data_IF_623472175926
#
_entry.id   IF_623472175926
#
_cell.length_a   1.000
_cell.length_b   1.000
_cell.length_c   1.000
_cell.angle_alpha   90.00
_cell.angle_beta   90.00
_cell.angle_gamma   90.00
#
_symmetry.space_group_name_H-M   'P 1'
#
loop_
_entity.id
_entity.type
_entity.pdbx_description
1 polymer ?
#
# COMPACT_ATOMS: atom_id res chain seq x y z
N UNK A 1 -10.13 14.53 17.45
CA UNK A 1 -9.87 15.24 16.65
C UNK A 1 -9.06 14.32 15.03
N UNK A 2 -9.49 14.49 14.57
CA UNK A 2 -8.22 13.73 13.58
C UNK A 2 -7.31 14.91 12.48
N UNK A 3 -6.15 14.32 13.06
CA UNK A 3 -4.88 15.04 12.92
C UNK A 3 -4.55 14.61 11.50
N UNK A 4 -4.46 15.67 10.52
CA UNK A 4 -4.31 15.39 9.38
C UNK A 4 -2.16 15.82 9.59
N UNK A 5 -1.70 15.29 8.83
CA UNK A 5 0.33 15.53 8.84
C UNK A 5 -0.10 15.42 7.17
N UNK A 6 0.28 16.73 7.00
CA UNK A 6 0.84 16.80 5.24
C UNK A 6 2.17 16.38 4.48
N UNK A 7 3.18 15.94 5.14
CA UNK A 7 4.60 15.83 5.04
C UNK A 7 4.20 13.99 5.50
N UNK A 8 4.63 12.91 4.62
CA UNK A 8 4.35 11.66 4.88
C UNK A 8 5.59 11.67 5.95
N UNK A 9 6.57 12.20 6.00
CA UNK A 9 7.79 11.96 6.21
C UNK A 9 8.03 12.17 7.83
N UNK A 10 6.87 12.73 8.43
CA UNK A 10 6.44 13.13 9.87
C UNK A 10 5.72 12.45 10.45
N UNK A 11 5.04 11.87 9.77
CA UNK A 11 3.19 10.90 9.85
C UNK A 11 4.24 9.74 11.02
N UNK A 12 2.98 9.78 11.61
CA UNK A 12 3.06 8.45 13.16
C UNK A 12 2.31 7.93 12.76
N UNK A 13 1.49 7.73 11.50
CA UNK A 13 0.20 7.28 11.36
C UNK A 13 1.03 6.16 10.29
N UNK A 14 1.24 4.91 10.48
CA UNK A 14 2.37 3.59 9.81
C UNK A 14 1.24 2.12 10.29
N UNK A 15 1.45 1.87 8.96
CA UNK A 15 0.60 -0.14 8.77
C UNK A 15 2.06 -1.13 8.80
N UNK A 16 2.28 -1.76 8.90
CA UNK A 16 3.24 -2.63 8.55
C UNK A 16 2.56 -4.18 8.02
N UNK A 17 2.65 -4.39 6.80
CA UNK A 17 2.03 -5.31 6.06
C UNK A 17 3.18 -6.48 5.30
N UNK A 18 3.70 -7.29 5.31
CA UNK A 18 4.82 -7.80 4.88
C UNK A 18 5.89 -7.39 5.19
N UNK A 19 7.14 -7.61 4.26
CA UNK A 19 8.03 -7.13 4.42
C UNK A 19 7.86 -4.73 4.56
N UNK A 20 6.72 -4.56 4.28
CA UNK A 20 6.67 -3.26 4.00
C UNK A 20 6.06 -2.31 4.95
N UNK A 21 6.17 -1.07 4.83
CA UNK A 21 5.95 0.03 5.98
C UNK A 21 5.21 1.11 5.40
N UNK A 22 4.05 1.26 5.34
CA UNK A 22 3.42 2.31 4.88
C UNK A 22 3.11 3.50 5.70
N UNK A 23 3.17 4.97 5.17
CA UNK A 23 3.16 5.91 5.97
C UNK A 23 1.44 6.76 5.44
N UNK A 24 0.59 7.32 6.25
CA UNK A 24 -0.53 7.49 6.26
C UNK A 24 -0.52 8.81 6.10
N UNK A 25 -1.34 9.73 5.69
CA UNK A 25 -1.33 11.56 6.27
C UNK A 25 -2.39 11.68 7.29
N UNK A 26 -3.37 10.34 7.76
CA UNK A 26 -3.98 10.23 8.99
C UNK A 26 -4.91 8.44 9.34
N UNK A 27 -4.97 9.03 10.67
CA UNK A 27 -4.92 7.70 11.14
C UNK A 27 -6.08 7.31 10.46
N UNK A 28 -7.45 7.96 10.02
CA UNK A 28 -8.29 7.53 9.13
C UNK A 28 -7.98 6.81 7.91
N UNK A 29 -6.79 7.06 7.27
CA UNK A 29 -6.24 6.87 6.37
C UNK A 29 -6.06 5.04 6.43
N UNK A 30 -5.04 5.16 7.71
CA UNK A 30 -4.15 4.06 7.86
C UNK A 30 -5.15 3.29 8.26
N UNK A 31 -6.77 3.09 9.29
CA UNK A 31 -7.54 2.14 9.68
C UNK A 31 -8.14 1.93 8.21
N UNK A 32 -8.76 3.07 7.38
CA UNK A 32 -9.54 2.74 6.02
C UNK A 32 -8.54 1.04 5.30
N UNK A 33 -6.93 1.73 5.06
CA UNK A 33 -6.01 0.78 4.84
C UNK A 33 -6.26 -0.60 5.49
N UNK A 34 -5.67 -0.95 6.09
CA UNK A 34 -5.89 -1.54 7.19
C UNK A 34 -7.36 -3.19 7.05
N UNK A 35 -8.51 -2.14 7.44
CA UNK A 35 -9.76 -3.16 7.38
C UNK A 35 -10.42 -3.07 5.88
N UNK A 36 -9.74 -2.84 4.69
CA UNK A 36 -10.05 -3.18 3.13
C UNK A 36 -8.67 -3.60 2.14
N UNK A 37 -7.83 -3.52 3.10
CA UNK A 37 -6.75 -4.24 1.95
C UNK A 37 -6.37 -6.24 1.54
N UNK A 38 -6.50 -6.67 2.25
CA UNK A 38 -7.00 -7.85 2.20
C UNK A 38 -8.01 -8.30 1.20
N UNK A 39 -9.31 -7.83 1.53
CA UNK A 39 -10.50 -7.77 0.48
C UNK A 39 -9.97 -7.09 -0.65
N UNK A 40 -9.25 -6.15 -0.87
CA UNK A 40 -8.99 -5.44 -2.19
C UNK A 40 -8.44 -6.05 -2.75
N UNK A 41 -7.08 -6.91 -2.32
CA UNK A 41 -6.43 -8.01 -2.66
C UNK A 41 -7.25 -9.13 -3.52
N UNK A 42 -7.85 -9.68 -2.76
CA UNK A 42 -8.58 -10.60 -2.86
C UNK A 42 -9.58 -10.69 -3.67
N UNK A 43 -10.24 -9.28 -3.95
CA UNK A 43 -11.15 -9.28 -5.02
C UNK A 43 -10.65 -9.21 -6.50
N UNK A 44 -9.48 -8.54 -6.62
CA UNK A 44 -8.80 -8.09 -7.29
C UNK A 44 -7.88 -9.40 -8.25
N UNK A 45 -7.79 -10.03 -7.28
CA UNK A 45 -7.10 -11.10 -7.89
C UNK A 45 -8.03 -12.26 -8.09
N UNK A 46 -8.95 -12.58 -7.73
CA UNK A 46 -10.27 -13.31 -8.20
C UNK A 46 -10.54 -12.88 -9.56
N UNK A 47 -11.07 -11.50 -9.47
CA UNK A 47 -11.49 -11.25 -10.84
C UNK A 47 -10.30 -11.68 -12.42
N UNK A 48 -8.68 -11.43 -12.07
CA UNK A 48 -7.80 -11.81 -12.96
C UNK A 48 -7.76 -13.73 -13.30
N UNK A 49 -8.18 -14.28 -11.93
CA UNK A 49 -8.31 -16.07 -11.99
C UNK A 49 -9.71 -16.24 -13.06
N UNK A 50 -10.77 -15.51 -12.79
CA UNK A 50 -11.66 -15.63 -13.56
C UNK A 50 -11.53 -15.09 -15.16
N UNK A 51 -11.07 -13.69 -15.31
CA UNK A 51 -11.18 -13.74 -16.42
C UNK A 51 -10.11 -14.67 -17.18
N UNK A 52 -8.72 -15.04 -16.58
CA UNK A 52 -7.94 -15.13 -17.52
C UNK A 52 -7.47 -17.20 -17.18
N UNK A 53 -8.13 -17.52 -15.65
CA UNK A 53 -7.73 -18.70 -15.83
C UNK A 53 -6.61 -18.88 -15.16
N UNK A 54 -5.33 -18.19 -14.90
CA UNK A 54 -4.38 -18.12 -14.56
C UNK A 54 -3.88 -17.81 -12.65
N UNK A 55 -3.16 -18.43 -11.93
CA UNK A 55 -2.89 -18.57 -10.74
C UNK A 55 -2.15 -17.25 -10.63
N UNK A 56 -1.66 -16.39 -10.28
CA UNK A 56 -0.42 -15.50 -10.66
C UNK A 56 -0.87 -14.60 -9.14
N UNK A 57 0.95 -14.64 -8.14
CA UNK A 57 1.09 -14.00 -7.22
C UNK A 57 1.28 -12.51 -7.36
N UNK A 58 -0.06 -11.60 -7.07
CA UNK A 58 0.58 -10.18 -6.97
C UNK A 58 0.25 -9.80 -6.13
N UNK A 59 -0.11 -10.45 -5.23
CA UNK A 59 -0.53 -9.76 -3.35
C UNK A 59 0.73 -8.22 -3.43
N UNK A 60 1.52 -8.24 -3.10
CA UNK A 60 2.37 -6.91 -3.17
C UNK A 60 2.11 -5.77 -4.25
N UNK A 61 2.05 -6.10 -5.15
CA UNK A 61 1.71 -5.03 -5.83
C UNK A 61 -0.17 -4.83 -5.67
N UNK A 62 -0.85 -5.55 -5.49
CA UNK A 62 -2.49 -5.33 -5.45
C UNK A 62 -2.34 -4.21 -4.27
N UNK A 63 -1.51 -4.43 -2.99
CA UNK A 63 -1.24 -3.76 -1.80
C UNK A 63 -0.85 -2.42 -2.31
N UNK A 64 0.23 -2.25 -2.97
CA UNK A 64 0.52 -0.64 -3.69
C UNK A 64 -0.68 -0.05 -3.96
N UNK A 65 -1.31 -0.87 -5.05
CA UNK A 65 -2.38 -0.20 -5.62
C UNK A 65 -3.37 0.57 -4.59
N UNK A 66 -3.79 -0.38 -4.15
CA UNK A 66 -4.39 -0.14 -2.82
C UNK A 66 -4.42 0.86 -1.81
N UNK A 67 -3.50 0.73 -1.25
CA UNK A 67 -2.23 2.30 -0.54
C UNK A 67 -2.41 3.31 -1.15
N UNK A 68 -2.33 3.35 -2.78
CA UNK A 68 -2.09 4.88 -3.34
C UNK A 68 -3.52 5.24 -3.53
N UNK A 69 -4.96 4.33 -3.44
CA UNK A 69 -6.54 3.87 -3.69
C UNK A 69 -6.67 5.01 -2.53
N UNK A 70 -6.16 4.69 -0.93
CA UNK A 70 -6.53 5.24 0.05
C UNK A 70 -5.58 6.56 0.33
N UNK A 71 -4.34 6.78 0.05
CA UNK A 71 -3.65 7.50 0.32
C UNK A 71 -3.61 8.98 -1.09
N UNK A 72 -3.81 9.70 -0.67
CA UNK A 72 -4.22 10.83 -1.76
C UNK A 72 -3.03 12.10 -1.58
N UNK A 73 -2.13 11.99 -0.52
CA UNK A 73 -1.55 13.10 -0.54
C UNK A 73 0.38 13.15 -0.57
N UNK A 74 0.50 11.98 -0.57
CA UNK A 74 1.94 11.59 -1.22
C UNK A 74 2.06 9.91 -1.49
N UNK A 75 3.23 9.23 -1.80
CA UNK A 75 3.57 8.21 -1.56
C UNK A 75 4.60 7.70 -0.69
N UNK A 76 4.55 7.43 0.60
CA UNK A 76 5.54 7.09 0.84
C UNK A 76 5.62 5.13 1.77
N UNK A 77 6.25 4.26 1.13
CA UNK A 77 6.43 2.79 1.19
C UNK A 77 8.04 2.81 1.69
N UNK A 78 8.05 2.30 2.76
CA UNK A 78 9.50 1.78 2.78
C UNK A 78 9.50 0.02 2.55
N UNK A 79 10.63 -0.23 2.22
CA UNK A 79 10.51 -1.79 2.40
C UNK A 79 12.33 -2.29 2.33
N UNK A 80 12.26 -3.62 2.67
CA UNK A 80 13.88 -4.47 2.70
C UNK A 80 14.38 -4.40 1.16
N UNK A 81 15.92 -4.33 0.71
CA UNK A 81 16.50 -5.00 -0.57
C UNK A 81 16.81 -6.25 -0.13
N UNK A 82 17.35 -6.58 -1.23
CA UNK A 82 17.43 -7.89 -1.37
C UNK A 82 19.21 -8.45 -0.02
N UNK A 83 19.57 -6.94 0.23
CA UNK A 83 20.90 -7.07 1.19
C UNK A 83 20.23 -6.56 2.77
N UNK A 84 18.99 -6.65 2.94
CA UNK A 84 18.34 -6.48 4.21
C UNK A 84 18.57 -4.82 4.20
N UNK A 85 18.51 -4.12 3.41
CA UNK A 85 18.77 -2.44 4.14
C UNK A 85 17.57 -1.44 3.41
N UNK A 86 17.37 -0.68 4.09
CA UNK A 86 15.93 -0.06 4.49
C UNK A 86 15.60 0.74 3.49
N UNK A 87 14.72 0.32 2.53
CA UNK A 87 14.88 1.07 0.93
C UNK A 87 13.37 1.81 1.16
N UNK A 88 13.06 3.26 0.27
CA UNK A 88 12.65 3.55 -0.43
C UNK A 88 11.48 2.94 -1.29
N UNK A 89 10.21 3.28 -1.78
CA UNK A 89 10.00 2.32 -2.92
C UNK A 89 9.36 3.96 -3.58
N UNK A 90 10.09 4.01 -4.76
CA UNK A 90 9.79 5.38 -6.14
C UNK A 90 8.19 5.17 -6.48
N UNK A 91 7.55 5.96 -6.07
CA UNK A 91 6.48 5.63 -7.04
C UNK A 91 6.97 6.65 -8.71
N UNK A 92 7.32 5.37 -9.07
CA UNK A 92 7.99 5.56 -10.49
C UNK A 92 6.93 5.10 -11.73
N UNK A 93 5.96 4.76 -11.11
CA UNK A 93 4.58 4.31 -12.18
C UNK A 93 3.58 4.95 -11.77
N UNK A 94 3.45 5.79 -12.80
CA UNK A 94 2.63 6.32 -14.02
C UNK A 94 1.05 5.00 -14.04
N UNK A 95 0.67 4.54 -14.00
CA UNK A 95 -0.54 3.71 -14.34
C UNK A 95 -1.58 4.70 -14.32
N UNK A 96 -1.34 5.76 -15.46
CA UNK A 96 -2.48 6.45 -16.18
C UNK A 96 -3.50 5.62 -16.98
#
# INVERSE_FOLDING_TARGET
>A
MNRVEYDLNNSEYISKINNYVFYFSSKFNQERFEAGCYDFVNIETNKLYAKYHIKIDIHDYLTLVYYKKIEKRGFKVLTYDGNNDIIEIQDNYIFR
#
